data_IF_144747301398
#
_entry.id   IF_144747301398
#
_cell.length_a   1.000
_cell.length_b   1.000
_cell.length_c   1.000
_cell.angle_alpha   90.00
_cell.angle_beta   90.00
_cell.angle_gamma   90.00
#
_symmetry.space_group_name_H-M   'P 1'
#
loop_
_entity.id
_entity.type
_entity.pdbx_description
1 polymer ?
#
# COMPACT_ATOMS: atom_id res chain seq x y z
N UNK A 1 29.80 -5.36 -6.41
CA UNK A 1 28.57 -5.68 -7.34
C UNK A 1 28.51 -6.80 -7.61
N UNK A 2 29.24 -7.91 -7.88
CA UNK A 2 29.11 -9.23 -7.85
C UNK A 2 28.06 -9.90 -6.42
N UNK A 3 28.62 -9.44 -5.48
CA UNK A 3 27.81 -10.26 -4.04
C UNK A 3 26.83 -9.56 -3.81
N UNK A 4 26.49 -8.07 -3.73
CA UNK A 4 25.46 -7.44 -3.84
C UNK A 4 24.51 -7.99 -4.83
N UNK A 5 24.11 -8.49 -5.84
CA UNK A 5 23.45 -9.43 -6.93
C UNK A 5 23.16 -10.46 -6.17
N UNK A 6 24.32 -11.57 -5.68
CA UNK A 6 23.69 -12.80 -5.04
C UNK A 6 23.06 -12.46 -3.39
N UNK A 7 23.46 -11.73 -2.85
CA UNK A 7 22.50 -11.35 -1.78
C UNK A 7 21.11 -10.79 -2.18
N UNK A 8 20.83 -10.04 -3.17
CA UNK A 8 19.68 -9.55 -3.45
C UNK A 8 18.72 -10.91 -4.44
N UNK A 9 19.48 -12.22 -4.75
CA UNK A 9 19.03 -13.45 -5.73
C UNK A 9 18.47 -14.38 -4.05
N UNK A 10 19.31 -13.92 -3.46
CA UNK A 10 19.15 -14.98 -2.12
C UNK A 10 17.35 -14.54 -1.41
N UNK A 11 17.70 -13.49 -0.94
CA UNK A 11 16.67 -12.53 -0.61
C UNK A 11 14.87 -13.08 -1.49
N UNK A 12 15.13 -12.82 -3.01
CA UNK A 12 13.70 -13.37 -3.72
C UNK A 12 13.58 -14.63 -3.93
N UNK A 13 14.44 -15.48 -3.20
CA UNK A 13 13.87 -17.12 -3.42
C UNK A 13 13.04 -17.04 -1.92
N UNK A 14 13.09 -16.51 -0.62
CA UNK A 14 12.82 -16.67 0.48
C UNK A 14 11.32 -16.60 0.52
N UNK A 15 10.59 -14.91 -0.64
CA UNK A 15 9.38 -14.77 -0.79
C UNK A 15 8.52 -15.60 -1.17
N UNK A 16 8.93 -16.63 -2.04
CA UNK A 16 7.98 -17.66 -2.62
C UNK A 16 7.58 -19.39 -1.52
N UNK A 17 7.65 -19.24 -0.38
CA UNK A 17 7.66 -20.28 0.13
C UNK A 17 6.16 -20.14 1.10
N UNK A 18 4.85 -19.65 0.39
CA UNK A 18 3.80 -19.92 1.47
C UNK A 18 3.46 -21.05 1.63
N UNK A 19 3.26 -21.46 2.90
CA UNK A 19 2.87 -22.23 3.15
C UNK A 19 1.24 -23.02 2.45
N UNK A 20 1.56 -24.01 2.31
CA UNK A 20 0.54 -25.10 1.45
C UNK A 20 -0.66 -25.17 2.63
N UNK A 21 -1.85 -25.40 2.36
CA UNK A 21 -3.17 -25.78 3.17
C UNK A 21 -2.42 -27.00 3.89
N UNK A 22 -2.70 -27.71 4.94
CA UNK A 22 -2.59 -28.49 5.34
C UNK A 22 -3.39 -28.92 6.59
N UNK A 23 -3.84 -30.28 6.78
CA UNK A 23 -5.16 -30.84 7.50
C UNK A 23 -4.83 -30.25 9.16
N UNK A 24 -5.68 -29.62 9.84
CA UNK A 24 -5.47 -29.32 11.36
C UNK A 24 -6.85 -29.54 12.00
N UNK A 25 -6.90 -28.34 12.79
CA UNK A 25 -8.10 -28.32 13.26
C UNK A 25 -8.50 -26.87 14.24
N UNK A 26 -9.40 -26.91 14.16
CA UNK A 26 -10.55 -25.53 15.00
C UNK A 26 -11.34 -25.86 16.15
N UNK A 27 -11.74 -24.87 16.98
CA UNK A 27 -12.54 -25.42 17.75
C UNK A 27 -13.81 -24.59 17.10
N UNK A 28 -14.94 -25.06 17.28
CA UNK A 28 -16.19 -24.95 16.84
C UNK A 28 -17.26 -25.71 17.92
N UNK A 29 -17.84 -24.14 18.27
CA UNK A 29 -18.91 -25.10 19.25
C UNK A 29 -18.72 -25.79 20.71
N UNK A 30 -17.12 -25.34 21.29
CA UNK A 30 -16.63 -26.04 22.09
C UNK A 30 -15.99 -27.63 21.78
N UNK A 31 -16.02 -27.75 20.57
CA UNK A 31 -15.14 -28.83 19.75
C UNK A 31 -14.62 -28.75 19.07
N UNK A 32 -13.34 -29.48 18.97
CA UNK A 32 -12.38 -29.51 17.75
C UNK A 32 -12.87 -30.47 16.75
N UNK A 33 -13.50 -29.78 16.14
CA UNK A 33 -13.39 -30.11 14.64
C UNK A 33 -12.13 -29.95 13.47
N UNK A 34 -12.20 -30.77 12.30
CA UNK A 34 -10.67 -30.87 11.45
C UNK A 34 -11.29 -29.83 10.50
N UNK A 35 -9.96 -29.32 10.10
CA UNK A 35 -10.01 -27.83 9.52
C UNK A 35 -9.01 -28.05 8.30
N UNK A 36 -9.29 -27.49 6.86
CA UNK A 36 -7.98 -27.18 6.30
C UNK A 36 -6.97 -25.95 6.78
N UNK A 37 -5.91 -25.84 6.91
CA UNK A 37 -5.44 -24.92 7.74
C UNK A 37 -4.18 -24.03 7.23
N UNK A 38 -4.09 -22.18 6.40
CA UNK A 38 -3.20 -22.17 6.20
C UNK A 38 -2.19 -20.96 6.99
N UNK A 39 -1.31 -20.56 6.81
CA UNK A 39 -0.83 -19.61 7.41
C UNK A 39 -0.57 -18.32 5.72
N UNK A 40 -0.84 -17.00 5.91
CA UNK A 40 -0.40 -16.25 4.97
C UNK A 40 0.46 -14.97 5.66
N UNK A 41 1.03 -14.51 4.97
CA UNK A 41 2.34 -13.53 5.92
C UNK A 41 1.50 -11.91 5.02
N UNK A 42 0.25 -11.95 6.22
CA UNK A 42 -0.62 -11.07 5.78
C UNK A 42 -0.61 -10.38 6.73
N UNK A 43 -1.15 -9.27 7.13
CA UNK A 43 -2.18 -8.67 8.54
C UNK A 43 -3.39 -9.55 8.44
N UNK A 44 -4.52 -9.66 9.62
CA UNK A 44 -5.87 -10.23 9.23
C UNK A 44 -6.52 -9.36 8.98
N UNK A 45 -6.36 -7.88 8.81
CA UNK A 45 -7.44 -7.29 7.97
C UNK A 45 -7.52 -6.90 6.58
N UNK A 46 -6.24 -7.54 5.84
CA UNK A 46 -5.95 -7.32 4.40
C UNK A 46 -6.23 -9.01 4.00
N UNK A 47 -5.82 -10.26 4.91
CA UNK A 47 -6.83 -11.39 4.68
C UNK A 47 -8.13 -11.50 4.69
N UNK A 48 -8.91 -10.75 5.61
CA UNK A 48 -10.69 -10.36 5.74
C UNK A 48 -11.20 -9.85 4.39
N UNK A 49 -10.39 -8.81 4.08
CA UNK A 49 -10.81 -7.77 3.09
C UNK A 49 -10.70 -8.66 1.57
N UNK A 50 -9.44 -9.08 1.61
CA UNK A 50 -8.93 -10.01 0.38
C UNK A 50 -10.40 -11.13 0.21
N UNK A 51 -10.34 -12.00 1.28
CA UNK A 51 -11.31 -13.13 1.43
C UNK A 51 -12.99 -12.67 0.79
N UNK A 52 -13.17 -11.44 1.76
CA UNK A 52 -14.45 -11.09 1.40
C UNK A 52 -14.89 -10.26 -0.09
N UNK A 53 -13.57 -9.83 -0.71
CA UNK A 53 -13.66 -9.59 -2.33
C UNK A 53 -13.84 -10.81 -3.54
N UNK A 54 -12.99 -11.60 -2.92
CA UNK A 54 -12.73 -13.08 -4.05
C UNK A 54 -14.47 -13.74 -3.74
N UNK A 55 -14.62 -13.85 -2.33
CA UNK A 55 -15.72 -14.37 -2.36
C UNK A 55 -17.33 -13.60 -3.07
N UNK A 56 -17.20 -12.28 -2.47
CA UNK A 56 -18.30 -11.65 -3.21
C UNK A 56 -18.17 -11.76 -4.91
N UNK A 57 -17.18 -11.58 -5.24
CA UNK A 57 -16.73 -11.53 -7.04
C UNK A 57 -17.68 -13.14 -7.65
N UNK A 58 -17.53 -14.03 -7.32
CA UNK A 58 -18.41 -15.45 -7.26
C UNK A 58 -19.39 -15.52 -6.74
N UNK A 59 -19.98 -14.38 -6.38
CA UNK A 59 -21.59 -14.00 -6.63
C UNK A 59 -21.89 -14.64 -4.78
N UNK A 60 -20.85 -14.75 -3.66
CA UNK A 60 -21.22 -15.36 -2.06
C UNK A 60 -21.60 -13.86 -1.23
N UNK A 61 -22.51 -13.60 -0.40
CA UNK A 61 -22.60 -12.87 0.35
C UNK A 61 -21.98 -13.45 1.86
N UNK A 62 -21.48 -12.77 2.45
CA UNK A 62 -20.71 -13.38 4.04
C UNK A 62 -22.49 -12.81 4.24
N UNK A 63 -22.79 -14.35 5.38
CA UNK A 63 -23.33 -14.59 6.15
C UNK A 63 -23.22 -13.89 7.57
N UNK A 64 -23.86 -13.48 8.38
CA UNK A 64 -23.53 -12.95 9.83
C UNK A 64 -22.33 -14.19 10.78
N UNK A 65 -21.43 -13.41 11.28
CA UNK A 65 -20.52 -13.76 11.86
C UNK A 65 -21.18 -14.67 12.75
N UNK A 66 -20.48 -15.80 13.30
CA UNK A 66 -20.90 -16.97 14.26
C UNK A 66 -19.83 -17.14 14.72
N UNK A 67 -19.66 -16.99 16.07
CA UNK A 67 -19.04 -17.27 17.21
C UNK A 67 -17.59 -16.74 16.54
N UNK A 68 -17.36 -16.05 16.00
CA UNK A 68 -15.60 -15.81 15.67
C UNK A 68 -15.44 -16.41 14.24
N UNK A 69 -16.41 -17.12 13.09
CA UNK A 69 -16.66 -17.55 12.09
C UNK A 69 -17.12 -16.25 10.91
N UNK A 70 -16.32 -16.13 9.95
CA UNK A 70 -17.05 -15.56 8.75
C UNK A 70 -17.99 -16.66 8.16
N UNK A 71 -18.90 -16.68 7.92
CA UNK A 71 -19.89 -17.90 7.07
C UNK A 71 -20.56 -17.27 6.04
N UNK A 72 -20.21 -18.67 5.33
CA UNK A 72 -20.87 -18.14 3.83
C UNK A 72 -21.21 -19.27 3.18
N UNK A 73 -23.20 -19.49 3.36
CA UNK A 73 -23.78 -20.81 3.37
C UNK A 73 -24.04 -20.84 1.91
N UNK A 74 -24.49 -22.30 1.78
CA UNK A 74 -24.99 -22.79 0.02
C UNK A 74 -24.44 -22.51 -0.46
N UNK A 75 -22.80 -22.59 -0.35
CA UNK A 75 -21.79 -22.21 -1.12
C UNK A 75 -21.52 -23.47 -2.20
N UNK A 76 -21.18 -23.24 -3.51
CA UNK A 76 -20.16 -24.53 -4.10
C UNK A 76 -18.93 -23.87 -4.88
N UNK A 77 -18.33 -24.51 -3.98
CA UNK A 77 -16.82 -24.07 -3.54
C UNK A 77 -15.63 -24.71 -4.86
N UNK A 78 -15.78 -25.70 -5.65
CA UNK A 78 -15.62 -26.12 -6.53
C UNK A 78 -16.27 -26.43 -7.76
N UNK A 79 -16.06 -27.25 -8.98
CA UNK A 79 -16.53 -27.36 -9.79
C UNK A 79 -17.77 -28.09 -9.86
N UNK A 80 -18.47 -27.93 -11.14
CA UNK A 80 -19.93 -27.90 -11.24
C UNK A 80 -21.06 -29.30 -10.70
N UNK A 81 -19.67 -30.01 -10.01
CA UNK A 81 -20.32 -31.94 -10.04
C UNK A 81 -20.39 -31.29 -8.26
N UNK A 82 -20.26 -30.65 -7.34
CA UNK A 82 -20.17 -30.68 -6.20
C UNK A 82 -21.46 -30.15 -5.20
N UNK A 83 -21.44 -31.06 -4.14
CA UNK A 83 -22.61 -30.35 -3.19
C UNK A 83 -22.35 -29.33 -2.77
N UNK A 84 -23.17 -27.99 -2.89
CA UNK A 84 -23.35 -26.97 -1.93
C UNK A 84 -22.91 -27.20 -0.23
N UNK A 85 -22.54 -26.45 0.50
CA UNK A 85 -21.86 -26.43 1.39
C UNK A 85 -21.81 -25.23 1.82
N UNK A 86 -21.46 -25.19 3.44
CA UNK A 86 -21.28 -23.97 4.34
C UNK A 86 -19.95 -24.14 4.71
N UNK A 87 -19.29 -23.08 4.39
CA UNK A 87 -17.98 -22.51 4.82
C UNK A 87 -17.88 -21.61 5.87
N UNK A 88 -17.07 -21.92 6.67
CA UNK A 88 -16.87 -21.16 8.18
C UNK A 88 -15.31 -21.06 8.27
N UNK A 89 -14.76 -19.55 7.79
CA UNK A 89 -13.70 -19.23 7.81
C UNK A 89 -12.98 -18.67 9.14
N UNK A 90 -11.97 -19.00 9.88
CA UNK A 90 -11.52 -18.56 10.82
C UNK A 90 -10.31 -17.55 10.67
N UNK A 91 -10.36 -16.44 10.96
CA UNK A 91 -8.87 -15.85 10.80
C UNK A 91 -8.22 -14.96 12.43
N UNK A 92 -7.21 -15.52 12.07
CA UNK A 92 -6.70 -15.55 13.33
C UNK A 92 -4.71 -14.83 13.27
N UNK A 93 -4.47 -14.29 14.21
CA UNK A 93 -3.29 -13.88 14.20
C UNK A 93 -2.47 -14.77 14.63
N UNK A 94 -1.08 -15.17 14.37
CA UNK A 94 -0.32 -16.49 14.45
C UNK A 94 -0.26 -16.25 15.82
N UNK A 95 0.58 -15.32 16.54
CA UNK A 95 1.13 -15.07 17.53
C UNK A 95 0.93 -13.28 18.06
N UNK A 96 0.90 -13.12 19.20
CA UNK A 96 1.02 -11.76 19.80
C UNK A 96 2.54 -10.99 19.06
N UNK A 97 3.54 -11.60 18.52
CA UNK A 97 4.84 -11.10 17.95
C UNK A 97 4.97 -11.19 16.57
N UNK A 98 3.68 -11.58 15.94
CA UNK A 98 3.45 -12.02 14.49
C UNK A 98 2.67 -11.41 13.69
N UNK A 99 2.33 -9.94 13.80
CA UNK A 99 0.73 -9.20 14.04
C UNK A 99 0.83 -9.59 12.31
N UNK A 100 1.90 -9.67 11.37
CA UNK A 100 2.05 -9.76 10.00
C UNK A 100 1.51 -10.94 9.03
N UNK A 101 1.29 -12.26 10.32
CA UNK A 101 1.06 -13.49 10.02
C UNK A 101 -0.06 -13.88 10.35
N UNK A 102 -1.23 -14.54 9.37
CA UNK A 102 -2.63 -14.76 9.70
C UNK A 102 -2.76 -16.41 9.55
N UNK A 103 -3.36 -17.07 10.41
CA UNK A 103 -3.77 -18.11 9.85
C UNK A 103 -5.37 -18.38 9.77
N UNK A 104 -5.32 -18.62 8.89
CA UNK A 104 -6.85 -19.47 8.02
C UNK A 104 -7.11 -20.40 8.11
N UNK A 105 -8.27 -20.06 9.03
CA UNK A 105 -8.90 -22.00 9.50
C UNK A 105 -10.19 -21.79 8.19
N UNK A 106 -10.09 -23.04 7.71
CA UNK A 106 -11.49 -23.54 7.09
C UNK A 106 -12.13 -24.61 7.22
N UNK A 107 -13.41 -24.63 7.71
CA UNK A 107 -14.46 -25.81 8.30
C UNK A 107 -15.66 -25.77 6.97
N UNK A 108 -15.73 -27.10 6.41
CA UNK A 108 -16.53 -27.46 5.72
C UNK A 108 -17.53 -28.27 6.28
N UNK A 109 -18.95 -27.25 6.05
CA UNK A 109 -20.15 -27.85 6.67
C UNK A 109 -21.00 -28.52 5.45
N UNK A 110 -21.91 -29.72 5.62
CA UNK A 110 -22.59 -29.91 4.65
C UNK A 110 -24.20 -29.07 5.13
N UNK A 111 -24.63 -28.26 3.98
CA UNK A 111 -25.63 -28.16 4.04
C UNK A 111 -26.94 -28.87 4.26
N UNK A 112 -27.64 -28.06 5.61
CA UNK A 112 -28.71 -29.14 6.20
C UNK A 112 -29.89 -28.92 5.23
N UNK A 113 -30.26 -30.17 4.73
CA UNK A 113 -31.78 -30.29 4.21
C UNK A 113 -31.30 -30.79 2.79
N UNK A 114 -30.07 -31.23 2.35
CA UNK A 114 -29.65 -31.63 0.73
C UNK A 114 -29.95 -33.35 1.22
N UNK A 115 -30.73 -33.83 0.33
CA UNK A 115 -31.34 -35.16 -0.22
C UNK A 115 -30.04 -35.79 -1.30
N UNK A 116 -29.21 -36.89 -1.33
CA UNK A 116 -28.47 -37.19 -1.71
C UNK A 116 -29.41 -37.92 -2.74
N UNK A 117 -29.63 -37.08 -4.25
CA UNK A 117 -29.94 -37.07 -5.52
C UNK A 117 -29.27 -37.29 -6.49
N UNK A 118 -28.12 -38.63 -7.10
CA UNK A 118 -27.28 -38.47 -7.68
C UNK A 118 -25.81 -38.83 -7.25
N UNK A 119 -24.97 -38.52 -8.43
CA UNK A 119 -23.34 -38.90 -8.19
C UNK A 119 -22.39 -37.64 -7.79
N UNK A 120 -23.12 -37.00 -6.70
CA UNK A 120 -23.05 -35.78 -6.45
C UNK A 120 -21.15 -35.80 -5.32
N UNK A 121 -20.54 -34.85 -6.02
CA UNK A 121 -19.15 -35.25 -4.92
C UNK A 121 -19.14 -34.18 -3.67
N UNK A 122 -19.09 -34.90 -2.70
CA UNK A 122 -19.08 -34.10 -1.40
C UNK A 122 -17.35 -33.66 -0.94
N UNK A 123 -17.47 -32.16 -1.22
CA UNK A 123 -16.05 -31.70 -0.30
C UNK A 123 -15.32 -32.43 0.84
N UNK A 124 -14.21 -32.36 0.54
CA UNK A 124 -13.07 -33.73 1.59
C UNK A 124 -12.61 -32.41 2.38
N UNK A 125 -11.46 -32.87 2.58
CA UNK A 125 -10.40 -32.38 3.37
C UNK A 125 -9.52 -31.93 2.01
N UNK A 126 -9.12 -32.26 1.06
CA UNK A 126 -8.28 -32.26 -0.19
C UNK A 126 -9.00 -31.00 -0.67
N UNK A 127 -10.37 -31.20 -1.03
CA UNK A 127 -11.12 -30.35 -1.63
C UNK A 127 -10.92 -28.99 -0.91
N UNK A 128 -11.28 -28.95 0.33
CA UNK A 128 -11.19 -27.56 1.42
C UNK A 128 -9.84 -27.08 1.45
N UNK A 129 -8.58 -28.29 1.35
CA UNK A 129 -6.86 -27.49 0.98
C UNK A 129 -6.80 -26.82 -0.32
N UNK A 130 -7.20 -27.18 -1.14
CA UNK A 130 -7.02 -26.68 -2.40
C UNK A 130 -8.11 -25.53 -2.15
N UNK A 131 -9.30 -25.48 -1.82
CA UNK A 131 -9.67 -23.86 -1.94
C UNK A 131 -9.26 -22.96 -1.31
N UNK A 132 -8.39 -23.46 0.20
CA UNK A 132 -7.43 -22.45 0.66
C UNK A 132 -6.58 -21.72 -0.13
N UNK A 133 -5.76 -22.75 -1.11
CA UNK A 133 -4.92 -22.63 -1.39
C UNK A 133 -4.93 -21.30 -2.77
N UNK A 134 -6.45 -22.12 -2.92
CA UNK A 134 -6.62 -20.68 -4.28
C UNK A 134 -7.30 -19.45 -3.93
N UNK A 135 -7.67 -19.68 -2.62
CA UNK A 135 -7.76 -17.89 -1.45
C UNK A 135 -6.82 -17.53 -1.56
N UNK A 136 -5.40 -18.34 -1.25
CA UNK A 136 -4.32 -17.62 -1.05
C UNK A 136 -3.14 -16.50 -2.03
N UNK A 137 -4.20 -17.50 -3.40
CA UNK A 137 -3.88 -16.69 -4.34
C UNK A 137 -4.18 -15.46 -4.77
N UNK A 138 -5.65 -15.61 -4.35
CA UNK A 138 -6.48 -14.60 -4.73
C UNK A 138 -6.39 -13.70 -3.58
N UNK A 139 -5.51 -14.06 -2.18
CA UNK A 139 -5.26 -12.54 -0.86
C UNK A 139 -4.04 -12.06 -1.86
N UNK A 140 -2.80 -12.46 -2.60
CA UNK A 140 -1.41 -12.38 -3.20
C UNK A 140 -1.97 -11.52 -4.29
N UNK A 141 -2.97 -11.90 -4.58
CA UNK A 141 -2.94 -10.57 -6.00
C UNK A 141 -3.84 -8.93 -5.01
N UNK A 142 -5.03 -10.13 -4.73
CA UNK A 142 -5.47 -8.58 -3.77
C UNK A 142 -4.36 -7.69 -2.98
N UNK A 143 -3.34 -8.37 -2.38
CA UNK A 143 -2.51 -7.36 -1.64
C UNK A 143 -1.78 -6.42 -2.98
N UNK A 144 -0.96 -7.28 -3.53
CA UNK A 144 -0.31 -6.54 -5.17
C UNK A 144 -0.78 -5.29 -5.42
N UNK A 145 -2.39 -5.60 -5.49
CA UNK A 145 -3.23 -4.36 -6.11
C UNK A 145 -3.26 -3.32 -5.19
N UNK A 146 -3.41 -3.65 -3.83
CA UNK A 146 -3.26 -2.17 -2.74
C UNK A 146 -2.00 -1.83 -2.69
N UNK A 147 -0.82 -2.36 -3.15
CA UNK A 147 0.50 -1.61 -2.84
C UNK A 147 0.92 -1.38 -4.48
N UNK A 148 0.16 -1.58 -5.45
CA UNK A 148 0.40 -1.03 -6.71
C UNK A 148 -0.68 0.54 -6.39
N UNK A 149 -1.19 0.70 -5.64
CA UNK A 149 -2.65 1.71 -5.06
C UNK A 149 -1.24 2.78 -4.72
N UNK A 150 -1.16 2.20 -3.36
CA UNK A 150 -0.50 3.06 -2.81
C UNK A 150 1.11 3.53 -3.07
N UNK A 151 1.56 2.61 -4.03
CA UNK A 151 3.03 3.38 -5.09
C UNK A 151 2.50 4.74 -6.13
N UNK A 152 0.89 4.20 -6.35
CA UNK A 152 0.48 5.57 -7.27
C UNK A 152 0.52 6.33 -6.92
N UNK A 153 -0.32 6.52 -5.72
CA UNK A 153 -0.49 7.58 -4.65
C UNK A 153 0.99 8.52 -4.10
N UNK A 154 1.70 7.55 -3.87
CA UNK A 154 3.14 8.01 -3.73
C UNK A 154 3.73 8.96 -5.01
N UNK A 155 3.88 8.19 -5.65
CA UNK A 155 4.31 8.40 -6.77
C UNK A 155 3.75 10.10 -7.22
N UNK A 156 2.18 10.19 -7.49
CA UNK A 156 1.10 11.12 -7.92
C UNK A 156 1.74 12.63 -6.50
N UNK A 157 2.04 11.96 -5.81
CA UNK A 157 2.37 13.18 -4.39
C UNK A 157 3.83 13.45 -4.68
N UNK A 158 4.66 13.01 -4.70
CA UNK A 158 6.42 13.41 -5.20
C UNK A 158 6.26 14.32 -7.03
N UNK A 159 5.16 13.41 -7.60
CA UNK A 159 5.27 14.20 -8.96
C UNK A 159 4.94 15.80 -8.59
N UNK A 160 3.86 16.13 -7.93
CA UNK A 160 3.32 16.78 -7.65
C UNK A 160 4.59 17.98 -6.81
N UNK A 161 5.49 17.42 -6.09
CA UNK A 161 6.01 18.52 -4.88
C UNK A 161 7.31 18.72 -6.30
N UNK A 162 7.55 17.95 -7.16
CA UNK A 162 8.33 18.06 -7.84
C UNK A 162 8.33 19.19 -8.68
N UNK A 163 6.89 19.42 -9.13
CA UNK A 163 6.23 20.71 -9.73
C UNK A 163 6.15 22.07 -9.19
N UNK A 164 5.71 21.64 -7.75
CA UNK A 164 5.88 22.90 -7.34
C UNK A 164 7.49 23.87 -6.96
N UNK A 165 8.35 22.86 -6.53
CA UNK A 165 9.55 22.87 -6.77
C UNK A 165 10.39 23.63 -7.95
N UNK A 166 10.19 23.32 -8.90
CA UNK A 166 10.27 23.90 -10.04
C UNK A 166 9.74 25.13 -10.50
N UNK A 167 8.18 25.60 -10.16
CA UNK A 167 7.87 26.46 -10.17
C UNK A 167 8.49 27.55 -9.04
N UNK A 168 8.62 26.87 -7.92
CA UNK A 168 9.82 28.02 -6.93
C UNK A 168 10.88 27.91 -7.34
N UNK A 169 11.52 27.53 -8.19
CA UNK A 169 12.74 27.84 -8.77
C UNK A 169 12.80 29.03 -9.83
N UNK A 170 11.51 28.90 -10.61
CA UNK A 170 11.67 30.21 -11.57
C UNK A 170 10.96 30.87 -11.11
N UNK A 171 10.43 31.32 -10.30
CA UNK A 171 10.35 32.59 -9.58
C UNK A 171 11.05 32.78 -8.33
N UNK A 172 11.98 32.33 -8.00
CA UNK A 172 13.28 32.52 -7.53
C UNK A 172 14.36 33.58 -8.03
N UNK A 173 14.64 32.70 -9.81
CA UNK A 173 15.71 33.12 -10.75
C UNK A 173 15.21 34.30 -11.39
N UNK A 174 13.42 34.91 -11.44
CA UNK A 174 12.94 36.18 -11.82
C UNK A 174 12.92 36.87 -10.72
N UNK A 175 12.83 36.62 -9.43
CA UNK A 175 13.23 37.20 -7.92
C UNK A 175 14.69 37.72 -7.76
N UNK A 176 15.80 37.10 -8.70
CA UNK A 176 17.54 37.23 -8.86
C UNK A 176 17.73 38.49 -9.61
N UNK A 177 16.78 37.97 -10.86
CA UNK A 177 17.11 38.73 -12.12
C UNK A 177 16.89 40.39 -11.81
N UNK A 178 15.60 40.76 -11.12
CA UNK A 178 15.04 42.08 -10.71
C UNK A 178 15.98 42.73 -9.46
N UNK A 179 16.55 41.77 -8.63
CA UNK A 179 17.55 42.35 -7.86
C UNK A 179 18.70 42.48 -8.22
N UNK A 180 19.24 41.87 -9.60
CA UNK A 180 20.92 42.47 -9.81
C UNK A 180 20.25 43.68 -10.98
N UNK A 181 19.05 43.89 -11.59
CA UNK A 181 19.06 45.03 -11.83
C UNK A 181 18.65 46.32 -11.18
N UNK A 182 18.39 46.10 -10.02
CA UNK A 182 18.53 46.82 -8.72
C UNK A 182 19.55 47.69 -8.01
N UNK A 183 20.44 46.46 -7.90
CA UNK A 183 21.73 46.52 -7.78
C UNK A 183 22.40 47.46 -8.84
N UNK A 184 22.51 46.85 -10.07
CA UNK A 184 23.09 47.77 -11.21
C UNK A 184 22.87 49.32 -11.56
N UNK A 185 21.04 49.55 -11.19
CA UNK A 185 20.43 50.59 -11.21
C UNK A 185 21.18 51.39 -9.69
N UNK A 186 21.22 51.01 -8.60
CA UNK A 186 21.84 51.90 -7.14
C UNK A 186 23.59 52.11 -7.69
N UNK A 187 23.89 51.41 -8.68
CA UNK A 187 25.76 51.76 -8.52
C UNK A 187 25.62 53.03 -9.61
N UNK A 188 24.63 52.81 -10.47
CA UNK A 188 24.74 53.95 -11.12
C UNK A 188 24.64 55.36 -10.48
N UNK A 189 23.44 55.09 -9.84
CA UNK A 189 23.18 56.30 -9.22
C UNK A 189 23.96 56.75 -7.76
N UNK A 190 24.96 55.64 -7.22
CA UNK A 190 26.13 56.18 -6.71
C UNK A 190 27.14 56.91 -7.40
N UNK A 191 27.64 56.56 -8.67
CA UNK A 191 28.14 57.22 -9.68
C UNK A 191 27.69 59.04 -9.79
N UNK A 192 26.44 58.80 -10.08
CA UNK A 192 26.17 60.30 -10.64
C UNK A 192 26.10 61.39 -9.38
N UNK A 193 26.05 60.95 -7.97
CA UNK A 193 25.57 61.24 -6.16
C UNK A 193 27.20 61.78 -6.60
N UNK A 194 28.49 60.61 -6.61
CA UNK A 194 29.85 60.78 -6.49
C UNK A 194 30.09 62.10 -7.46
N UNK A 195 30.05 62.54 -8.84
CA UNK A 195 30.29 63.37 -9.50
C UNK A 195 29.51 64.43 -9.10
N UNK A 196 28.43 64.56 -8.20
CA UNK A 196 27.57 65.82 -8.27
C UNK A 196 28.47 66.46 -6.66
N UNK A 197 28.89 65.70 -6.08
CA UNK A 197 29.46 65.69 -4.47
C UNK A 197 30.79 66.58 -5.02
N UNK A 198 31.60 65.61 -5.96
CA UNK A 198 33.08 66.64 -6.61
C UNK A 198 32.67 67.73 -7.50
N UNK A 199 31.46 67.81 -8.11
CA UNK A 199 31.25 69.29 -8.28
C UNK A 199 31.10 70.43 -7.10
N UNK A 200 29.95 70.17 -6.28
CA UNK A 200 30.01 70.51 -5.38
C UNK A 200 31.29 71.13 -4.22
N UNK A 201 32.33 70.03 -4.14
CA UNK A 201 33.42 70.35 -3.81
C UNK A 201 33.82 71.49 -4.54
N UNK A 202 34.27 71.60 -5.72
CA UNK A 202 35.08 72.75 -6.57
C UNK A 202 34.18 73.88 -6.35
N UNK A 203 32.90 73.94 -6.45
CA UNK A 203 31.96 75.20 -6.23
C UNK A 203 32.40 75.80 -4.69
N UNK A 204 32.63 75.22 -3.90
CA UNK A 204 32.38 75.54 -2.08
C UNK A 204 34.21 76.09 -2.40
N UNK A 205 35.34 75.37 -2.96
CA UNK A 205 36.67 75.80 -2.79
C UNK A 205 36.59 77.26 -3.35
N UNK A 206 36.23 77.48 -4.97
CA UNK A 206 35.94 78.60 -5.53
C UNK A 206 35.51 79.42 -4.66
N UNK A 207 34.23 79.27 -4.04
CA UNK A 207 33.46 80.54 -3.31
C UNK A 207 34.70 80.94 -1.92
N UNK A 208 35.38 79.65 -1.42
CA UNK A 208 36.07 80.35 0.04
C UNK A 208 37.36 80.38 -0.93
N UNK A 209 37.61 80.57 -1.74
CA UNK A 209 38.76 81.64 -2.27
C UNK A 209 38.68 83.41 -2.71
N UNK A 210 37.61 83.28 -3.09
CA UNK A 210 37.58 84.50 -3.46
C UNK A 210 36.64 85.14 -2.32
N UNK A 211 36.17 84.68 -0.77
CA UNK A 211 36.55 85.10 0.29
C UNK A 211 37.17 85.55 0.94
N UNK A 212 38.85 85.21 0.70
CA UNK A 212 39.78 85.67 1.65
C UNK A 212 40.99 87.06 0.23
N UNK A 213 40.16 87.01 -0.69
CA UNK A 213 40.47 88.26 -2.15
C UNK A 213 39.88 89.15 -0.94
#
# INVERSE_FOLDING_TARGET
MKKTILFFSILLIFLLSYGQAQEGTVEYQKRLQPAAVIELPYPSSVVDAAMNDYLSKKGRSRSNDIKGFSTFRNTQPVAMDTVNADLYFKTERKSRKEKEVTVVSLLVMQTEGQTNTGNLHYLDMNDAKGYLNDLATAIDAYNLELTIKDQNEALTKAETKYKNLVNDGDDLEKKRTAIDKKIADNKNEQETQLKEIENQKQKLSQWVGQRKS
#
